data_IF_592006896889
#
_entry.id   IF_592006896889
#
_cell.length_a   1.000
_cell.length_b   1.000
_cell.length_c   1.000
_cell.angle_alpha   90.00
_cell.angle_beta   90.00
_cell.angle_gamma   90.00
#
_symmetry.space_group_name_H-M   'P 1'
#
loop_
_entity.id
_entity.type
_entity.pdbx_description
1 polymer ?
#
# COMPACT_ATOMS: atom_id res chain seq x y z
N UNK A 1 -12.43 -11.84 11.18
CA UNK A 1 -11.76 -10.64 11.22
C UNK A 1 -10.96 -10.16 9.59
N UNK A 2 -11.18 -9.24 8.98
CA UNK A 2 -11.00 -8.94 8.11
C UNK A 2 -9.22 -8.68 8.21
N UNK A 3 -9.02 -9.17 7.01
CA UNK A 3 -7.06 -9.53 7.21
C UNK A 3 -7.08 -8.08 6.69
N UNK A 4 -6.03 -7.26 7.47
CA UNK A 4 -5.37 -6.06 7.52
C UNK A 4 -4.63 -6.00 6.05
N UNK A 5 -4.31 -7.03 5.33
CA UNK A 5 -3.86 -7.13 3.94
C UNK A 5 -5.11 -6.78 3.18
N UNK A 6 -6.62 -7.21 2.89
CA UNK A 6 -6.96 -7.19 2.57
C UNK A 6 -8.22 -5.80 2.16
N UNK A 7 -7.74 -5.22 3.98
CA UNK A 7 -8.55 -3.94 3.94
C UNK A 7 -7.46 -2.73 3.38
N UNK A 8 -6.08 -2.89 3.02
CA UNK A 8 -4.81 -2.64 2.56
C UNK A 8 -5.41 -2.29 0.64
N UNK A 9 -5.47 -3.60 0.29
CA UNK A 9 -5.75 -3.27 -0.96
C UNK A 9 -7.02 -2.90 -1.24
N UNK A 10 -7.71 -2.97 -0.41
CA UNK A 10 -9.26 -2.60 -0.76
C UNK A 10 -9.41 -0.81 -0.84
N UNK A 11 -8.35 -0.66 -0.25
CA UNK A 11 -8.57 0.91 0.36
C UNK A 11 -8.27 1.86 -0.72
N UNK A 12 -9.13 3.11 -0.86
CA UNK A 12 -9.05 3.58 -1.98
C UNK A 12 -7.64 4.36 -1.94
N UNK A 13 -7.44 5.53 -3.14
CA UNK A 13 -6.16 5.83 -3.68
C UNK A 13 -5.99 7.14 -1.89
N UNK A 14 -7.02 7.47 -1.91
CA UNK A 14 -6.97 8.16 -1.01
C UNK A 14 -6.69 8.42 0.34
N UNK A 15 -7.35 7.02 1.03
CA UNK A 15 -7.13 5.76 2.34
C UNK A 15 -5.80 5.79 1.93
N UNK A 16 -5.20 5.26 0.97
CA UNK A 16 -4.11 4.72 1.22
C UNK A 16 -2.85 6.49 1.03
N UNK A 17 -2.81 7.19 0.40
CA UNK A 17 -2.21 8.16 1.13
C UNK A 17 -2.10 8.92 2.58
N UNK A 18 -3.49 9.01 2.69
CA UNK A 18 -3.82 8.91 4.19
C UNK A 18 -3.02 8.09 5.42
N UNK A 19 -2.93 6.54 4.65
CA UNK A 19 -2.30 5.94 5.63
C UNK A 19 -3.16 5.27 6.64
N UNK A 20 -4.47 5.35 6.45
CA UNK A 20 -5.47 4.60 7.77
C UNK A 20 -7.44 4.91 7.21
N UNK A 21 -7.83 4.07 7.17
CA UNK A 21 -9.45 3.61 6.61
C UNK A 21 -9.93 3.67 8.35
N UNK A 22 -11.58 3.97 8.00
CA UNK A 22 -12.57 3.86 9.37
C UNK A 22 -13.24 2.87 9.02
N UNK A 23 -13.46 2.09 9.95
CA UNK A 23 -13.96 1.17 10.11
C UNK A 23 -15.18 1.25 10.98
N UNK A 24 -16.66 1.02 10.29
CA UNK A 24 -17.93 1.66 11.06
C UNK A 24 -18.47 0.04 11.79
N UNK A 25 -18.14 -0.86 11.51
CA UNK A 25 -18.41 -1.83 12.43
C UNK A 25 -17.79 -1.70 13.74
N UNK A 26 -16.57 -1.38 14.06
CA UNK A 26 -15.40 -1.31 15.15
C UNK A 26 -15.69 0.40 15.39
N UNK A 27 -15.99 0.97 15.19
CA UNK A 27 -15.93 2.84 14.80
C UNK A 27 -14.77 2.72 15.21
N UNK A 28 -13.96 2.63 14.49
CA UNK A 28 -12.24 2.70 14.66
C UNK A 28 -11.26 3.05 13.46
N UNK A 29 -10.61 3.87 13.83
CA UNK A 29 -9.98 4.46 12.62
C UNK A 29 -8.45 2.80 12.09
N UNK A 30 -8.40 2.38 11.46
CA UNK A 30 -7.39 1.53 11.18
C UNK A 30 -6.56 2.35 10.11
N UNK A 31 -4.96 1.99 10.99
CA UNK A 31 -3.77 1.77 10.65
C UNK A 31 -3.78 1.17 9.19
N UNK A 32 -3.28 1.01 8.06
CA UNK A 32 -3.15 0.37 6.94
C UNK A 32 -1.93 -0.46 7.01
N UNK A 33 -0.60 0.64 7.49
CA UNK A 33 0.76 -0.49 7.74
C UNK A 33 0.76 -1.48 8.42
N UNK A 34 0.15 -1.38 9.90
CA UNK A 34 0.13 -2.12 10.94
C UNK A 34 -0.81 -2.70 11.35
N UNK A 35 -2.07 -2.50 10.86
CA UNK A 35 -3.61 -3.43 11.72
C UNK A 35 -3.88 -2.44 12.87
N UNK A 36 -3.09 -1.79 12.98
CA UNK A 36 -3.61 -1.08 14.80
C UNK A 36 -4.96 0.02 14.91
N UNK A 37 -5.76 0.30 15.58
CA UNK A 37 -6.78 0.49 15.60
C UNK A 37 -7.64 1.27 16.91
N UNK A 38 -7.67 2.57 16.77
CA UNK A 38 -7.69 3.86 17.07
C UNK A 38 -9.48 3.82 17.11
N UNK A 39 -10.32 3.40 18.36
CA UNK A 39 -11.61 3.78 18.45
C UNK A 39 -12.00 5.16 18.79
N UNK A 40 -12.90 5.50 17.60
CA UNK A 40 -13.57 6.91 17.64
C UNK A 40 -14.29 6.92 19.34
N UNK A 41 -14.58 8.55 19.71
CA UNK A 41 -14.87 8.70 21.02
C UNK A 41 -14.17 8.44 21.98
N UNK A 42 -12.97 7.74 22.03
CA UNK A 42 -11.98 7.60 22.93
C UNK A 42 -10.40 8.71 22.53
N UNK A 43 -10.42 8.97 23.70
CA UNK A 43 -9.12 9.83 23.52
C UNK A 43 -7.71 9.55 24.37
N UNK A 44 -6.89 9.90 23.55
CA UNK A 44 -5.53 9.00 23.07
C UNK A 44 -4.33 10.49 23.52
N UNK A 45 -3.53 9.88 24.40
CA UNK A 45 -2.61 10.94 24.73
C UNK A 45 -1.29 10.52 24.10
N UNK A 46 -0.29 11.62 23.54
CA UNK A 46 1.01 11.57 23.66
C UNK A 46 1.52 12.35 23.96
N UNK A 47 2.81 12.76 24.55
CA UNK A 47 3.22 13.79 24.96
C UNK A 47 2.75 14.79 25.94
N UNK A 48 2.24 14.66 26.59
CA UNK A 48 0.99 15.05 27.73
C UNK A 48 0.17 15.73 26.63
N UNK A 49 -0.01 15.17 25.57
CA UNK A 49 -1.22 16.07 24.63
C UNK A 49 -2.59 15.18 24.39
N UNK A 50 -3.42 15.29 24.55
CA UNK A 50 -4.55 14.47 24.33
C UNK A 50 -4.91 14.71 23.24
N UNK A 51 -5.39 13.77 21.66
CA UNK A 51 -5.97 13.71 20.89
C UNK A 51 -7.09 12.73 20.77
N UNK A 52 -8.25 13.45 19.61
CA UNK A 52 -9.24 12.42 19.38
C UNK A 52 -8.51 11.22 18.02
N UNK A 53 -9.51 9.91 18.16
CA UNK A 53 -8.54 8.84 17.60
C UNK A 53 -8.16 9.20 15.87
N UNK A 54 -9.11 9.98 15.56
CA UNK A 54 -8.56 10.06 13.65
C UNK A 54 -6.98 10.87 13.90
N UNK A 55 -7.42 12.18 14.58
CA UNK A 55 -5.51 12.78 14.75
C UNK A 55 -4.76 11.65 15.53
N UNK A 56 -5.00 11.06 16.27
CA UNK A 56 -3.88 10.20 17.06
C UNK A 56 -3.43 9.05 15.70
N UNK A 57 -4.33 8.21 15.16
CA UNK A 57 -3.81 7.62 13.83
C UNK A 57 -3.19 8.22 12.59
N UNK A 58 -3.00 9.42 12.29
CA UNK A 58 -2.24 10.03 11.45
C UNK A 58 -0.74 10.38 12.45
N UNK A 59 -0.66 10.51 14.18
CA UNK A 59 0.32 10.68 14.63
C UNK A 59 0.88 9.39 14.93
N UNK A 60 0.34 8.32 14.82
CA UNK A 60 1.11 7.02 14.52
C UNK A 60 1.88 6.56 13.50
N UNK A 61 1.29 7.17 12.03
CA UNK A 61 1.50 6.75 11.05
C UNK A 61 3.24 7.81 11.21
N UNK A 62 3.16 8.69 11.37
CA UNK A 62 4.75 9.90 11.50
C UNK A 62 5.17 8.81 12.32
N UNK A 63 4.69 8.39 13.47
CA UNK A 63 5.91 7.94 14.71
C UNK A 63 6.24 6.55 14.27
N UNK A 64 5.29 5.14 13.94
CA UNK A 64 5.97 4.19 13.64
C UNK A 64 6.42 3.92 12.69
N UNK A 65 5.96 4.51 11.14
CA UNK A 65 6.17 4.41 10.01
C UNK A 65 6.67 5.48 9.05
N UNK A 66 7.31 6.58 9.88
CA UNK A 66 7.76 7.80 9.57
C UNK A 66 7.05 8.38 8.51
N UNK A 67 6.27 7.92 7.43
CA UNK A 67 5.33 8.31 6.68
C UNK A 67 4.68 7.74 5.92
N UNK A 68 3.43 7.61 5.15
CA UNK A 68 2.46 6.66 4.77
C UNK A 68 3.72 6.74 3.02
N UNK A 69 3.91 8.08 2.77
CA UNK A 69 5.10 7.63 1.50
C UNK A 69 6.24 7.24 2.19
N UNK A 70 6.91 6.97 2.84
CA UNK A 70 8.26 5.92 3.24
C UNK A 70 7.72 4.58 3.08
N UNK A 71 6.65 4.14 3.63
CA UNK A 71 5.98 2.89 3.92
C UNK A 71 5.80 2.48 2.24
N UNK A 72 5.15 3.62 1.69
CA UNK A 72 4.61 2.50 0.39
C UNK A 72 5.93 2.29 -0.72
N UNK A 73 6.77 3.43 -0.26
CA UNK A 73 8.55 3.21 -1.54
C UNK A 73 9.17 2.03 -0.92
N UNK A 74 8.99 1.56 0.38
CA UNK A 74 9.91 0.75 0.74
C UNK A 74 9.40 -1.17 0.60
N UNK A 75 7.77 -0.52 0.23
CA UNK A 75 7.34 -2.02 -0.14
C UNK A 75 8.12 -2.59 -1.37
N UNK A 76 7.56 -4.30 -1.05
CA UNK A 76 8.36 -5.01 -2.17
C UNK A 76 8.38 -4.26 -3.94
N UNK A 77 9.44 -4.60 -4.65
CA UNK A 77 9.35 -4.22 -6.06
C UNK A 77 8.16 -5.10 -6.58
N UNK A 78 8.05 -6.09 -6.40
CA UNK A 78 6.61 -6.53 -6.91
C UNK A 78 5.35 -6.03 -6.97
N UNK A 79 5.13 -4.61 -5.56
CA UNK A 79 4.10 -4.02 -5.16
C UNK A 79 4.31 -2.60 -5.93
N UNK A 80 5.02 -2.15 -5.48
CA UNK A 80 5.70 -1.34 -6.00
C UNK A 80 5.54 -1.05 -7.74
N UNK A 81 6.40 -1.74 -8.47
CA UNK A 81 6.85 -1.80 -9.55
C UNK A 81 8.21 -1.19 -10.27
N UNK A 82 8.84 -0.66 -8.95
CA UNK A 82 9.93 0.16 -9.04
C UNK A 82 10.98 -0.13 -8.82
N UNK A 83 12.34 -0.19 -9.42
CA UNK A 83 13.06 -0.28 -9.27
C UNK A 83 14.27 0.41 -8.31
N UNK A 84 15.22 -0.02 -7.70
CA UNK A 84 16.37 0.54 -6.49
C UNK A 84 16.05 1.92 -7.00
N UNK A 85 16.70 2.06 -8.32
CA UNK A 85 17.17 3.47 -9.41
C UNK A 85 15.96 4.59 -9.05
N UNK A 86 14.76 3.86 -9.36
CA UNK A 86 13.31 4.69 -9.75
C UNK A 86 12.90 5.06 -7.88
N UNK A 87 13.12 4.26 -6.88
CA UNK A 87 12.92 4.64 -6.05
C UNK A 87 13.73 5.82 -4.45
N UNK A 88 14.80 5.49 -5.28
CA UNK A 88 15.68 6.87 -4.95
C UNK A 88 15.57 8.18 -5.49
N UNK A 89 14.91 8.16 -6.97
CA UNK A 89 14.33 9.20 -7.74
C UNK A 89 13.60 9.52 -7.39
N UNK A 90 12.31 8.66 -7.02
CA UNK A 90 11.01 9.13 -5.99
C UNK A 90 11.05 9.52 -4.56
N UNK A 91 11.94 9.24 -4.31
CA UNK A 91 12.15 9.85 -2.93
C UNK A 91 12.53 11.53 -3.38
N UNK A 92 13.63 11.56 -3.64
CA UNK A 92 14.35 12.59 -4.39
C UNK A 92 13.12 14.13 -4.62
N UNK A 93 12.59 13.41 -5.63
CA UNK A 93 11.29 13.87 -6.00
C UNK A 93 10.26 14.58 -4.87
N UNK A 94 10.03 13.69 -3.89
CA UNK A 94 8.82 13.85 -2.91
C UNK A 94 10.08 15.11 -1.82
N UNK A 95 11.29 14.91 -1.66
CA UNK A 95 12.52 15.82 -0.90
C UNK A 95 12.02 17.09 -1.97
N UNK A 96 11.40 17.21 -3.04
CA UNK A 96 11.41 18.78 -4.24
C UNK A 96 12.95 19.60 -4.58
N UNK A 97 13.84 18.59 -4.41
CA UNK A 97 15.07 18.95 -4.86
C UNK A 97 15.08 19.07 -6.49
N UNK A 98 15.71 19.54 -7.12
CA UNK A 98 15.44 19.78 -8.25
C UNK A 98 16.95 18.91 -9.48
N UNK A 99 17.08 18.95 -10.58
CA UNK A 99 17.89 18.12 -11.46
C UNK A 99 19.29 18.17 -11.10
N UNK A 100 19.67 19.41 -10.66
CA UNK A 100 21.28 19.82 -10.74
C UNK A 100 21.78 19.27 -8.96
N UNK A 101 20.91 19.25 -8.48
CA UNK A 101 20.61 18.76 -6.56
C UNK A 101 20.64 17.47 -6.49
N UNK A 102 19.48 16.76 -7.16
CA UNK A 102 19.84 15.39 -7.88
C UNK A 102 21.01 14.89 -8.53
N UNK A 103 21.91 15.17 -9.20
CA UNK A 103 23.29 14.66 -9.91
C UNK A 103 24.24 14.73 -8.57
N UNK A 104 23.56 15.89 -7.71
CA UNK A 104 25.15 16.00 -6.87
C UNK A 104 25.15 14.82 -5.43
N UNK A 105 23.92 14.64 -5.22
CA UNK A 105 23.12 13.40 -4.31
C UNK A 105 23.46 12.29 -4.57
N UNK A 106 23.14 11.93 -5.99
CA UNK A 106 23.94 10.43 -7.19
C UNK A 106 25.27 10.30 -6.66
N UNK A 107 25.87 11.37 -6.91
CA UNK A 107 27.09 11.76 -6.99
C UNK A 107 27.67 10.83 -8.52
N UNK A 108 27.09 11.06 -9.40
CA UNK A 108 27.19 10.71 -10.36
C UNK A 108 25.31 10.81 -11.38
N UNK A 109 26.26 11.04 -12.82
CA UNK A 109 24.96 10.75 -13.99
C UNK A 109 24.40 12.19 -14.30
N UNK A 110 23.94 12.53 -15.51
CA UNK A 110 23.70 13.84 -15.96
C UNK A 110 22.51 14.90 -15.96
N UNK A 111 21.85 15.96 -15.60
CA UNK A 111 20.81 16.73 -15.79
C UNK A 111 19.70 16.55 -16.71
N UNK A 112 20.18 15.43 -18.19
CA UNK A 112 19.50 15.17 -18.74
C UNK A 112 18.94 13.71 -18.40
N UNK A 113 19.87 12.96 -18.26
CA UNK A 113 19.36 11.40 -17.09
C UNK A 113 18.02 11.63 -16.54
N UNK A 114 18.59 12.67 -15.21
CA UNK A 114 17.22 12.92 -14.22
C UNK A 114 16.26 13.45 -14.66
N UNK A 115 16.08 14.20 -15.87
CA UNK A 115 14.63 14.76 -16.68
C UNK A 115 14.08 13.38 -17.09
N UNK A 116 14.72 12.63 -17.81
CA UNK A 116 14.16 11.59 -18.59
C UNK A 116 13.67 10.51 -17.27
N UNK A 117 14.33 10.45 -15.98
CA UNK A 117 14.02 9.67 -14.86
C UNK A 117 12.51 10.47 -14.95
N UNK A 118 12.40 11.56 -14.38
CA UNK A 118 11.24 12.29 -14.18
C UNK A 118 9.64 12.02 -15.16
N UNK A 119 10.60 12.05 -16.63
CA UNK A 119 9.27 12.21 -17.94
C UNK A 119 8.80 10.75 -17.75
N UNK A 120 9.83 9.65 -17.35
CA UNK A 120 9.91 8.31 -17.55
C UNK A 120 8.42 7.73 -16.22
N UNK A 121 9.19 8.47 -15.08
CA UNK A 121 8.06 8.53 -13.94
C UNK A 121 6.72 8.73 -14.14
N UNK A 122 6.77 10.11 -14.31
CA UNK A 122 5.52 10.83 -14.78
C UNK A 122 4.67 10.38 -15.91
N UNK A 123 5.12 9.17 -17.26
CA UNK A 123 4.28 8.79 -17.86
C UNK A 123 3.98 7.52 -17.31
N UNK A 124 4.94 6.92 -16.36
CA UNK A 124 3.67 5.38 -15.95
C UNK A 124 2.84 5.98 -14.78
N UNK A 125 3.18 7.28 -14.33
CA UNK A 125 1.82 7.48 -13.27
C UNK A 125 0.69 7.40 -13.88
N UNK A 126 0.67 8.27 -15.18
CA UNK A 126 -0.41 8.35 -16.28
C UNK A 126 -1.08 6.82 -16.69
N UNK A 127 0.03 6.12 -17.21
CA UNK A 127 -0.62 5.06 -17.62
C UNK A 127 -1.39 4.20 -16.59
N UNK A 128 -0.34 4.01 -15.40
CA UNK A 128 -1.00 3.56 -13.98
C UNK A 128 -2.44 3.78 -13.71
N UNK A 129 -2.67 5.25 -13.92
CA UNK A 129 -4.25 5.76 -13.81
C UNK A 129 -5.36 5.29 -14.51
N UNK A 130 -4.64 5.53 -15.83
CA UNK A 130 -5.56 4.95 -17.17
C UNK A 130 -5.82 3.32 -16.94
N UNK A 131 -4.75 2.70 -16.77
CA UNK A 131 -5.12 1.26 -16.69
C UNK A 131 -6.23 0.78 -15.07
N UNK A 132 -5.76 1.28 -13.95
CA UNK A 132 -6.62 0.93 -13.38
C UNK A 132 -8.42 1.17 -13.54
N UNK A 133 -8.12 2.68 -14.19
CA UNK A 133 -9.65 3.01 -14.22
C UNK A 133 -10.32 1.63 -15.84
N UNK A 134 -9.34 1.15 -16.37
CA UNK A 134 -9.60 0.09 -17.72
C UNK A 134 -10.17 -0.98 -17.17
N UNK A 135 -9.37 -1.44 -15.95
CA UNK A 135 -9.27 -2.76 -14.76
C UNK A 135 -10.63 -2.84 -14.10
N UNK A 136 -11.04 -1.37 -13.46
CA UNK A 136 -12.35 -1.18 -12.53
C UNK A 136 -13.52 -1.19 -13.13
N UNK A 137 -13.88 -1.01 -14.20
CA UNK A 137 -14.80 -0.55 -15.86
C UNK A 137 -14.95 -1.95 -16.15
N UNK A 138 -13.59 -2.95 -15.97
CA UNK A 138 -14.03 -4.44 -16.93
C UNK A 138 -14.68 -5.37 -15.84
N UNK A 139 -13.83 -5.10 -14.09
CA UNK A 139 -14.63 -5.76 -13.52
C UNK A 139 -16.10 -5.45 -12.91
N UNK A 140 -16.47 -4.01 -13.38
CA UNK A 140 -17.64 -3.59 -12.87
C UNK A 140 -18.79 -4.66 -14.03
N UNK A 141 -18.49 -4.59 -15.13
CA UNK A 141 -19.17 -5.47 -16.04
C UNK A 141 -19.17 -7.14 -15.83
N UNK A 142 -18.24 -7.46 -15.35
CA UNK A 142 -17.74 -9.19 -15.69
C UNK A 142 -19.15 -9.50 -14.11
N UNK A 143 -19.80 -10.12 -13.90
CA UNK A 143 -20.56 -10.72 -13.25
C UNK A 143 -19.97 -12.34 -12.27
N UNK A 144 -18.70 -12.43 -13.53
CA UNK A 144 -17.88 -13.46 -12.31
C UNK A 144 -16.69 -12.95 -12.15
N UNK A 145 -16.62 -12.51 -10.81
CA UNK A 145 -15.30 -11.83 -10.19
C UNK A 145 -14.30 -13.33 -9.89
N UNK A 146 -13.15 -13.65 -10.81
CA UNK A 146 -12.45 -14.99 -10.01
C UNK A 146 -11.81 -14.36 -9.20
N UNK A 147 -11.67 -14.16 -7.70
CA UNK A 147 -11.18 -14.03 -6.32
C UNK A 147 -9.91 -14.50 -6.37
N UNK A 148 -8.82 -13.59 -6.57
CA UNK A 148 -7.83 -14.61 -6.12
C UNK A 148 -7.78 -14.11 -4.83
N UNK A 149 -6.73 -15.13 -4.28
CA UNK A 149 -6.08 -15.00 -2.65
C UNK A 149 -5.70 -13.83 -2.40
N UNK A 150 -5.48 -13.08 -1.51
CA UNK A 150 -5.35 -11.38 -1.40
C UNK A 150 -3.68 -11.69 -1.25
N UNK A 151 -3.06 -10.94 -1.77
CA UNK A 151 -1.61 -11.31 -1.85
C UNK A 151 -1.42 -10.22 0.03
N UNK A 152 -0.54 -11.04 0.87
CA UNK A 152 0.09 -10.37 2.25
C UNK A 152 0.53 -9.15 1.88
N UNK A 153 0.36 -8.30 2.46
CA UNK A 153 1.00 -6.85 2.51
C UNK A 153 2.46 -6.91 2.54
N UNK A 154 2.89 -7.51 3.22
CA UNK A 154 4.42 -7.84 3.85
C UNK A 154 5.37 -8.90 3.04
N UNK A 155 4.68 -9.76 1.99
CA UNK A 155 4.83 -10.90 1.64
C UNK A 155 6.07 -10.63 0.73
N UNK A 156 7.53 -10.84 0.80
CA UNK A 156 8.65 -10.27 0.16
C UNK A 156 8.86 -11.38 -1.12
N UNK A 157 7.82 -12.83 -1.32
CA UNK A 157 7.84 -13.58 -2.76
C UNK A 157 6.87 -13.44 -2.69
N UNK A 158 6.20 -12.48 -4.10
CA UNK A 158 4.85 -12.17 -4.53
C UNK A 158 5.05 -13.35 -6.03
N UNK A 159 4.89 -14.70 -6.10
CA UNK A 159 4.93 -15.56 -6.67
C UNK A 159 4.02 -16.60 -7.34
N UNK A 160 3.77 -17.05 -7.82
CA UNK A 160 2.57 -18.91 -8.31
C UNK A 160 1.98 -19.21 -7.30
N UNK A 161 2.52 -18.94 -6.39
CA UNK A 161 1.49 -19.15 -4.92
C UNK A 161 0.31 -18.45 -4.45
N UNK A 162 0.38 -17.44 -5.30
CA UNK A 162 -0.37 -16.53 -4.97
C UNK A 162 -1.19 -17.21 -6.38
N UNK A 163 -1.00 -17.25 -6.84
CA UNK A 163 -2.13 -17.39 -8.50
C UNK A 163 -3.08 -18.83 -8.44
N UNK A 164 -3.61 -18.43 -6.80
CA UNK A 164 -5.00 -19.85 -6.87
C UNK A 164 -5.95 -18.96 -6.48
N UNK A 165 -7.25 -19.39 -6.85
CA UNK A 165 -8.51 -18.45 -6.32
C UNK A 165 -8.77 -18.96 -4.88
N UNK A 166 -10.11 -18.16 -4.62
CA UNK A 166 -10.22 -18.45 -3.24
C UNK A 166 -10.96 -19.38 -3.21
N UNK A 167 -11.48 -20.20 -4.21
CA UNK A 167 -12.34 -21.33 -4.67
C UNK A 167 -11.34 -22.32 -4.58
N UNK A 168 -10.53 -22.21 -5.58
CA UNK A 168 -9.55 -23.19 -5.08
C UNK A 168 -8.72 -23.86 -4.12
N UNK A 169 -8.24 -22.47 -2.99
CA UNK A 169 -7.75 -22.64 -2.08
C UNK A 169 -8.63 -23.45 -1.03
N UNK A 170 -9.87 -22.97 -0.96
CA UNK A 170 -10.93 -24.05 -0.04
C UNK A 170 -10.95 -25.45 0.03
N UNK A 171 -10.86 -25.70 -1.69
CA UNK A 171 -11.11 -27.01 -2.16
C UNK A 171 -9.67 -27.59 -1.48
N UNK A 172 -8.75 -27.13 -1.90
CA UNK A 172 -7.23 -27.61 -0.83
C UNK A 172 -7.33 -27.67 0.35
N UNK A 173 -7.62 -26.90 0.79
CA UNK A 173 -7.64 -26.71 2.23
C UNK A 173 -8.59 -28.04 2.60
N UNK A 174 -10.15 -28.27 1.97
CA UNK A 174 -10.99 -29.50 2.72
C UNK A 174 -10.38 -30.42 2.30
N UNK A 175 -9.34 -30.90 1.04
CA UNK A 175 -8.64 -31.88 0.94
C UNK A 175 -7.56 -32.71 1.87
N UNK A 176 -7.07 -31.76 2.58
CA UNK A 176 -5.78 -31.75 3.01
C UNK A 176 -5.85 -31.45 4.85
N UNK A 177 -7.02 -30.94 4.94
CA UNK A 177 -7.34 -30.63 6.59
C UNK A 177 -9.25 -31.13 6.70
N UNK A 178 -9.31 -32.55 6.68
CA UNK A 178 -10.58 -33.11 6.54
C UNK A 178 -10.95 -32.90 7.97
N UNK A 179 -10.63 -32.43 8.52
CA UNK A 179 -11.26 -32.32 10.48
C UNK A 179 -11.15 -30.78 10.63
N UNK A 180 -10.53 -29.77 9.80
CA UNK A 180 -10.42 -28.23 10.04
C UNK A 180 -9.40 -28.13 10.06
N UNK A 181 -9.34 -26.30 10.02
CA UNK A 181 -8.02 -26.08 9.56
C UNK A 181 -7.44 -25.67 11.09
N UNK A 182 -8.47 -25.81 12.23
CA UNK A 182 -8.16 -24.96 13.56
C UNK A 182 -7.22 -26.21 14.56
N UNK A 183 -6.92 -27.40 14.02
CA UNK A 183 -5.89 -28.25 14.94
C UNK A 183 -7.10 -28.99 16.02
#
# INVERSE_FOLDING_TARGET
MSDISEKFWDASIEELKKGYVFDEEKEGYICLACGETFIKGVIYQDNQVLYEAEKFVQLHIQNEHTSMFDYLLNMDKKFTGLTDLQKKMVQFFYMGLNDKEIVKELDGGSTSTIRNHRFTLREKMKQAKVFLALMELSEEKSKVQTKFVPIHRTATMVDDRYNITEEENNEVLKAHFPEGVDG
#
